data_IF_746974403404
#
_entry.id   IF_746974403404
#
_cell.length_a   1.000
_cell.length_b   1.000
_cell.length_c   1.000
_cell.angle_alpha   90.00
_cell.angle_beta   90.00
_cell.angle_gamma   90.00
#
_symmetry.space_group_name_H-M   'P 1'
#
loop_
_entity.id
_entity.type
_entity.pdbx_description
1 polymer ?
#
# COMPACT_ATOMS: atom_id res chain seq x y z
N UNK A 1 -6.18 22.46 0.77
CA UNK A 1 -5.32 23.86 0.34
C UNK A 1 -5.00 24.87 1.69
N UNK A 2 -5.63 25.06 2.12
CA UNK A 2 -5.23 26.03 3.43
C UNK A 2 -3.80 25.20 4.14
N UNK A 3 -4.21 24.21 4.95
CA UNK A 3 -3.53 23.31 5.70
C UNK A 3 -1.91 23.05 4.92
N UNK A 4 -1.80 22.53 3.72
CA UNK A 4 -1.28 22.33 2.70
C UNK A 4 -0.02 23.36 2.89
N UNK A 5 -0.93 24.67 2.80
CA UNK A 5 0.04 25.49 2.91
C UNK A 5 1.21 26.05 4.27
N UNK A 6 0.68 25.04 5.04
CA UNK A 6 1.62 25.22 6.60
C UNK A 6 2.60 24.02 6.51
N UNK A 7 2.58 22.82 5.50
CA UNK A 7 3.03 21.93 6.37
C UNK A 7 3.97 21.61 4.28
N UNK A 8 3.94 22.11 3.14
CA UNK A 8 4.36 22.39 2.09
C UNK A 8 5.64 21.67 2.01
N UNK A 9 6.13 22.54 3.14
CA UNK A 9 8.01 23.16 3.11
C UNK A 9 8.62 22.00 4.02
N UNK A 10 8.10 20.82 4.46
CA UNK A 10 8.30 19.76 5.55
C UNK A 10 7.80 18.33 4.04
N UNK A 11 7.56 18.52 2.70
CA UNK A 11 8.14 17.76 1.88
C UNK A 11 9.01 17.93 1.21
N UNK A 12 9.79 16.33 1.00
CA UNK A 12 11.07 16.25 0.54
C UNK A 12 10.92 16.48 -1.06
N UNK A 13 10.43 17.59 -1.74
CA UNK A 13 10.49 17.79 -3.57
C UNK A 13 11.78 17.78 -4.01
N UNK A 14 11.92 17.98 -4.93
CA UNK A 14 13.52 18.23 -5.83
C UNK A 14 12.86 18.56 -6.82
N UNK A 15 13.56 19.84 -7.84
CA UNK A 15 13.55 20.28 -8.66
C UNK A 15 13.90 19.69 -9.82
N UNK A 16 13.92 19.42 -11.18
CA UNK A 16 14.28 18.36 -11.95
C UNK A 16 13.52 18.20 -13.42
N UNK A 17 14.06 19.13 -14.52
CA UNK A 17 13.54 19.21 -15.79
C UNK A 17 12.50 20.14 -15.55
N UNK A 18 12.71 21.28 -15.04
CA UNK A 18 11.42 22.40 -14.88
C UNK A 18 10.17 21.48 -14.71
N UNK A 19 10.48 20.62 -13.27
CA UNK A 19 9.30 19.69 -12.87
C UNK A 19 10.01 19.54 -11.45
N UNK A 20 8.49 19.96 -10.65
CA UNK A 20 8.12 19.23 -9.44
C UNK A 20 8.58 17.84 -9.69
N UNK A 21 9.37 17.14 -8.27
CA UNK A 21 9.56 15.62 -8.59
C UNK A 21 9.72 15.06 -6.66
N UNK A 22 9.39 14.13 -6.41
CA UNK A 22 9.38 13.36 -4.99
C UNK A 22 10.56 12.28 -5.24
N UNK A 23 11.27 12.14 -4.05
CA UNK A 23 12.22 10.62 -3.65
C UNK A 23 11.16 9.44 -3.23
N UNK A 24 10.97 8.50 -3.27
CA UNK A 24 10.18 7.57 -2.98
C UNK A 24 11.28 6.45 -2.55
N UNK A 25 11.56 5.92 -1.70
CA UNK A 25 12.42 4.97 -1.32
C UNK A 25 13.92 5.30 -2.01
N UNK A 26 14.36 4.83 -2.87
CA UNK A 26 15.95 4.92 -3.43
C UNK A 26 15.80 5.72 -4.68
N UNK A 27 14.92 5.94 -5.47
CA UNK A 27 13.94 6.12 -7.15
C UNK A 27 13.30 7.61 -6.78
N UNK A 28 13.68 7.86 -7.90
CA UNK A 28 12.61 9.72 -7.97
C UNK A 28 11.89 9.44 -9.08
N UNK A 29 10.25 9.81 -8.47
CA UNK A 29 9.17 9.59 -9.14
C UNK A 29 8.74 11.35 -9.24
N UNK A 30 8.41 10.86 -10.72
CA UNK A 30 7.73 12.48 -11.81
C UNK A 30 6.30 12.55 -12.08
N UNK A 31 5.78 11.01 -11.91
CA UNK A 31 4.14 11.13 -11.84
C UNK A 31 3.60 11.25 -10.68
N UNK A 32 4.11 11.32 -9.33
CA UNK A 32 3.35 11.55 -8.40
C UNK A 32 3.11 12.76 -7.58
N UNK A 33 1.85 12.97 -7.56
CA UNK A 33 1.47 15.00 -6.81
C UNK A 33 0.95 14.61 -5.55
N UNK A 34 1.23 15.40 -4.94
CA UNK A 34 1.21 15.11 -2.95
C UNK A 34 0.11 16.15 -3.25
N UNK A 35 -0.97 16.24 -3.52
CA UNK A 35 -2.16 17.24 -3.79
C UNK A 35 -2.10 18.13 -4.00
N UNK A 36 -1.84 19.56 -2.82
CA UNK A 36 -1.70 20.89 -2.62
C UNK A 36 -0.31 21.32 -2.22
N UNK A 37 0.19 20.22 -1.88
CA UNK A 37 1.71 20.67 -1.50
C UNK A 37 2.20 20.82 -2.45
N UNK A 38 2.46 19.90 -3.78
CA UNK A 38 2.87 20.09 -4.97
C UNK A 38 2.47 21.35 -5.46
N UNK A 39 1.10 22.17 -5.31
CA UNK A 39 1.16 23.23 -6.04
C UNK A 39 1.96 24.02 -5.30
N UNK A 40 1.89 24.33 -3.97
CA UNK A 40 2.72 25.33 -3.29
C UNK A 40 4.02 25.15 -3.63
N UNK A 41 4.58 23.94 -3.86
CA UNK A 41 6.11 23.91 -3.76
C UNK A 41 6.55 24.38 -5.44
N UNK A 42 5.21 24.33 -6.06
CA UNK A 42 5.72 24.93 -7.97
C UNK A 42 5.31 26.28 -7.47
N UNK A 43 4.82 27.28 -6.60
CA UNK A 43 5.13 28.80 -6.45
C UNK A 43 6.28 29.43 -5.70
N UNK A 44 6.37 28.19 -4.73
CA UNK A 44 7.63 28.82 -4.17
C UNK A 44 9.22 28.67 -4.98
N UNK A 45 9.21 27.73 -5.48
CA UNK A 45 10.32 27.47 -6.37
C UNK A 45 10.10 28.18 -8.06
N UNK A 46 9.12 28.54 -8.64
CA UNK A 46 9.41 29.67 -9.42
C UNK A 46 9.55 30.86 -8.79
N UNK A 47 9.71 31.03 -7.11
CA UNK A 47 9.94 32.62 -7.17
C UNK A 47 11.54 32.41 -6.69
N UNK A 48 12.05 31.19 -6.27
CA UNK A 48 13.03 30.98 -6.44
C UNK A 48 13.97 30.95 -7.73
N UNK A 49 13.24 31.15 -8.83
CA UNK A 49 13.73 30.66 -10.02
C UNK A 49 14.11 29.81 -10.47
N UNK A 50 14.14 28.18 -9.72
CA UNK A 50 14.25 27.29 -10.54
C UNK A 50 12.82 26.28 -11.17
N UNK A 51 12.02 27.03 -10.91
CA UNK A 51 11.00 26.58 -12.14
C UNK A 51 10.28 27.82 -13.05
N UNK A 52 10.14 27.53 -14.24
CA UNK A 52 9.41 28.45 -15.33
C UNK A 52 8.19 28.82 -14.93
N UNK A 53 7.46 30.28 -15.72
CA UNK A 53 6.30 30.46 -15.27
C UNK A 53 5.13 29.52 -16.25
N UNK A 54 6.10 28.90 -17.56
CA UNK A 54 4.82 27.88 -18.14
C UNK A 54 4.77 27.00 -17.24
N UNK A 55 5.88 26.30 -16.71
CA UNK A 55 5.63 24.90 -15.65
C UNK A 55 4.80 25.22 -15.14
N UNK A 56 4.90 26.51 -13.78
CA UNK A 56 4.08 26.65 -13.48
C UNK A 56 2.84 26.75 -13.74
N UNK A 57 2.31 27.74 -14.41
CA UNK A 57 1.43 27.39 -15.19
C UNK A 57 0.37 25.98 -15.40
N UNK A 58 1.06 25.56 -16.16
CA UNK A 58 0.71 24.11 -16.75
C UNK A 58 0.31 23.02 -15.10
N UNK A 59 0.94 23.41 -14.09
CA UNK A 59 1.20 22.64 -13.26
C UNK A 59 -0.13 23.08 -11.43
N UNK A 60 -0.33 24.13 -11.47
CA UNK A 60 -0.86 25.00 -10.79
C UNK A 60 -2.58 24.57 -11.19
N UNK A 61 -3.54 24.13 -10.03
CA UNK A 61 -4.67 24.36 -10.21
C UNK A 61 -5.88 24.10 -9.24
N UNK A 62 -6.91 24.40 -8.97
CA UNK A 62 -7.52 23.71 -7.87
C UNK A 62 -8.26 22.40 -8.23
N UNK A 63 -7.80 21.75 -7.05
CA UNK A 63 -8.10 20.03 -6.78
C UNK A 63 -9.46 19.86 -6.75
N UNK A 64 -10.29 20.07 -7.75
CA UNK A 64 -12.26 19.90 -7.11
C UNK A 64 -11.89 18.05 -6.93
N UNK A 65 -12.28 17.94 -5.74
CA UNK A 65 -12.78 16.50 -5.55
C UNK A 65 -14.37 16.17 -6.16
N UNK A 66 -14.12 15.67 -7.17
CA UNK A 66 -15.32 15.32 -8.25
C UNK A 66 -16.40 14.16 -7.65
N UNK A 67 -16.15 13.45 -6.46
CA UNK A 67 -16.80 12.43 -6.14
C UNK A 67 -15.79 11.54 -5.61
N UNK A 68 -16.08 10.67 -4.61
CA UNK A 68 -15.67 9.39 -3.93
C UNK A 68 -16.33 8.10 -4.14
N UNK A 69 -15.72 7.03 -4.55
CA UNK A 69 -16.21 5.83 -4.83
C UNK A 69 -15.61 4.59 -4.07
N UNK A 70 -16.94 3.94 -3.14
CA UNK A 70 -16.42 3.11 -2.14
C UNK A 70 -16.76 1.73 -3.21
N UNK A 71 -15.54 1.23 -2.84
CA UNK A 71 -15.13 -0.28 -3.69
C UNK A 71 -15.78 -1.28 -3.05
N UNK A 72 -16.39 -1.46 -2.07
CA UNK A 72 -17.33 -2.05 -1.86
C UNK A 72 -19.06 -1.98 -2.24
N UNK A 73 -19.15 -0.98 -3.03
CA UNK A 73 -20.09 -0.49 -3.52
C UNK A 73 -20.50 -0.78 -5.26
N UNK A 74 -18.97 -0.40 -5.95
CA UNK A 74 -18.72 -0.86 -7.13
C UNK A 74 -18.72 -2.07 -7.72
N UNK A 75 -18.67 -3.24 -6.92
CA UNK A 75 -19.20 -4.69 -7.66
C UNK A 75 -20.89 -4.66 -7.66
N UNK A 76 -21.48 -3.82 -7.14
CA UNK A 76 -23.19 -3.85 -7.71
C UNK A 76 -23.74 -3.02 -9.11
N UNK A 77 -22.67 -2.30 -9.71
CA UNK A 77 -23.09 -2.18 -10.86
C UNK A 77 -22.40 -2.82 -11.76
N UNK A 78 -21.69 -4.20 -12.13
CA UNK A 78 -21.06 -4.70 -12.85
C UNK A 78 -22.33 -6.14 -13.16
N UNK A 79 -22.83 -6.44 -14.44
CA UNK A 79 -23.48 -7.61 -14.85
C UNK A 79 -22.29 -9.25 -14.33
N UNK A 80 -21.43 -8.50 -14.60
CA UNK A 80 -20.60 -10.27 -13.94
C UNK A 80 -19.50 -9.68 -13.24
N UNK A 81 -19.41 -10.51 -12.65
CA UNK A 81 -17.98 -10.35 -11.09
C UNK A 81 -17.24 -11.91 -11.03
N UNK A 82 -16.15 -12.02 -11.83
CA UNK A 82 -15.01 -12.73 -11.79
C UNK A 82 -13.69 -12.41 -10.65
N UNK A 83 -13.15 -13.59 -10.43
CA UNK A 83 -11.97 -13.37 -9.19
C UNK A 83 -11.67 -14.70 -8.93
N UNK A 84 -10.14 -14.47 -8.57
CA UNK A 84 -9.40 -15.37 -8.41
C UNK A 84 -8.33 -15.77 -7.21
N UNK A 85 -8.74 -16.17 -6.05
CA UNK A 85 -8.10 -15.82 -4.97
C UNK A 85 -7.44 -17.71 -4.59
N UNK A 86 -6.88 -17.18 -3.33
CA UNK A 86 -5.75 -18.47 -3.01
C UNK A 86 -6.30 -18.74 -1.40
N UNK A 87 -7.11 -17.89 -1.02
CA UNK A 87 -7.37 -17.68 0.25
C UNK A 87 -8.84 -18.15 0.60
N UNK A 88 -9.85 -18.34 -0.50
CA UNK A 88 -11.40 -18.43 -0.75
C UNK A 88 -11.53 -19.26 0.60
N UNK A 89 -11.22 -20.11 0.50
CA UNK A 89 -11.52 -21.57 1.69
C UNK A 89 -11.12 -20.98 3.16
N UNK A 90 -10.73 -20.07 3.24
CA UNK A 90 -9.85 -19.67 4.57
C UNK A 90 -11.03 -18.60 5.37
N UNK A 91 -12.03 -18.59 4.24
CA UNK A 91 -12.90 -17.16 5.06
C UNK A 91 -14.19 -18.01 6.04
N UNK A 92 -13.88 -17.04 6.39
CA UNK A 92 -15.47 -16.89 7.93
C UNK A 92 -16.68 -17.67 7.23
N UNK A 93 -17.67 -17.99 7.65
CA UNK A 93 -18.97 -18.18 7.19
C UNK A 93 -19.98 -16.54 6.64
N UNK A 94 -19.36 -16.08 8.06
CA UNK A 94 -19.80 -14.33 7.28
C UNK A 94 -19.41 -13.46 6.34
N UNK A 95 -18.44 -13.78 5.81
CA UNK A 95 -17.68 -13.48 4.93
C UNK A 95 -17.92 -14.13 3.43
N UNK A 96 -17.72 -15.24 3.78
CA UNK A 96 -18.54 -15.79 2.55
C UNK A 96 -20.14 -15.60 2.06
N UNK A 97 -21.02 -15.45 3.24
CA UNK A 97 -22.54 -14.90 3.01
C UNK A 97 -22.16 -13.49 2.25
N UNK A 98 -21.38 -12.76 2.85
CA UNK A 98 -21.11 -11.66 2.05
C UNK A 98 -21.01 -11.58 0.25
N UNK A 99 -20.07 -12.70 0.13
CA UNK A 99 -19.97 -13.17 -1.16
C UNK A 99 -21.27 -13.41 -2.00
N UNK A 100 -21.90 -14.44 -1.26
CA UNK A 100 -23.03 -15.03 -1.83
C UNK A 100 -24.27 -13.86 -1.88
N UNK A 101 -24.69 -13.35 -1.23
CA UNK A 101 -25.83 -12.65 -1.09
C UNK A 101 -25.85 -11.27 -0.69
N UNK A 102 -24.58 -10.58 -0.82
CA UNK A 102 -24.28 -9.03 -1.31
C UNK A 102 -24.12 -8.60 -2.57
N UNK A 103 -23.02 -9.93 -2.87
CA UNK A 103 -22.26 -9.78 -4.19
C UNK A 103 -22.51 -10.79 -5.98
N UNK A 104 -23.73 -11.06 -4.86
CA UNK A 104 -24.19 -12.87 -5.67
C UNK A 104 -23.04 -13.61 -6.36
N UNK A 105 -21.91 -13.77 -5.55
CA UNK A 105 -21.17 -14.39 -6.50
C UNK A 105 -21.43 -16.12 -5.91
N UNK A 106 -22.37 -16.59 -6.98
CA UNK A 106 -22.89 -18.26 -6.43
C UNK A 106 -21.99 -18.98 -6.41
N UNK A 107 -21.17 -19.07 -7.59
CA UNK A 107 -20.13 -20.00 -7.85
C UNK A 107 -18.60 -20.13 -7.68
N UNK A 108 -17.83 -20.77 -6.69
CA UNK A 108 -16.80 -20.83 -6.56
C UNK A 108 -16.05 -22.23 -7.39
N UNK A 109 -14.71 -22.20 -7.62
CA UNK A 109 -13.97 -23.50 -8.43
C UNK A 109 -12.51 -23.41 -7.92
N UNK A 110 -12.24 -24.65 -7.62
CA UNK A 110 -11.29 -24.84 -6.85
C UNK A 110 -10.40 -25.76 -7.98
N UNK A 111 -9.20 -24.77 -8.23
CA UNK A 111 -7.63 -24.96 -9.21
C UNK A 111 -6.69 -25.77 -8.25
N UNK A 112 -6.55 -26.85 -8.42
CA UNK A 112 -5.25 -27.65 -7.52
C UNK A 112 -4.64 -27.09 -7.86
N UNK A 113 -2.68 -26.55 -6.70
CA UNK A 113 -1.92 -26.51 -6.95
C UNK A 113 -0.75 -27.42 -8.24
N UNK A 114 -0.34 -26.87 -9.02
CA UNK A 114 1.11 -27.45 -9.68
C UNK A 114 2.10 -28.13 -8.93
N UNK A 115 2.23 -27.94 -7.77
CA UNK A 115 3.24 -28.07 -7.06
C UNK A 115 3.12 -29.35 -6.00
N UNK A 116 1.92 -29.71 -5.82
CA UNK A 116 1.80 -30.94 -4.74
C UNK A 116 1.50 -30.22 -3.75
N UNK A 117 1.28 -30.98 -2.59
CA UNK A 117 1.02 -30.80 -1.40
C UNK A 117 2.00 -29.76 -0.56
N UNK A 118 1.82 -28.96 0.37
CA UNK A 118 2.66 -28.10 0.95
C UNK A 118 3.39 -28.79 1.88
N UNK A 119 4.97 -29.00 2.13
CA UNK A 119 5.44 -29.74 3.56
C UNK A 119 5.42 -28.68 4.51
N UNK A 120 4.67 -27.27 4.82
CA UNK A 120 4.35 -26.58 5.59
C UNK A 120 3.60 -27.08 6.94
N UNK A 121 3.75 -27.59 7.82
CA UNK A 121 3.24 -28.08 8.57
C UNK A 121 2.85 -27.16 9.71
N UNK A 122 1.61 -26.96 10.29
CA UNK A 122 1.30 -25.86 11.19
C UNK A 122 1.56 -26.48 12.99
N UNK A 123 2.54 -25.78 13.40
CA UNK A 123 2.33 -26.18 15.17
C UNK A 123 1.90 -24.98 16.04
N UNK A 124 1.19 -25.38 16.56
CA UNK A 124 0.25 -24.34 17.28
C UNK A 124 1.49 -23.64 18.46
N UNK A 125 2.29 -24.40 18.96
CA UNK A 125 2.96 -24.51 20.30
C UNK A 125 4.17 -23.44 19.73
N UNK A 126 4.73 -23.49 18.41
CA UNK A 126 5.69 -23.18 18.01
C UNK A 126 5.51 -21.66 16.98
N UNK A 127 4.97 -21.97 16.15
CA UNK A 127 4.16 -21.33 15.31
C UNK A 127 3.64 -20.09 16.07
N UNK A 128 3.04 -19.92 17.07
CA UNK A 128 2.05 -18.86 17.79
C UNK A 128 3.05 -18.81 18.88
N UNK A 129 3.38 -17.62 19.39
CA UNK A 129 3.95 -17.46 20.53
C UNK A 129 3.74 -15.82 21.13
N UNK A 130 2.64 -15.98 22.14
CA UNK A 130 2.48 -14.99 22.90
C UNK A 130 3.64 -14.21 23.93
N UNK A 131 4.06 -13.09 23.69
CA UNK A 131 5.02 -12.60 24.58
C UNK A 131 4.99 -11.25 24.70
N UNK A 132 6.17 -10.38 26.07
CA UNK A 132 5.86 -8.86 25.75
C UNK A 132 6.09 -8.40 24.54
N UNK A 133 6.03 -6.59 24.18
CA UNK A 133 6.79 -6.32 23.32
C UNK A 133 8.12 -6.44 23.14
N UNK A 134 8.90 -6.16 24.94
CA UNK A 134 10.58 -6.34 24.52
C UNK A 134 10.97 -7.55 23.96
N UNK A 135 10.37 -8.67 24.55
CA UNK A 135 10.76 -10.07 24.53
C UNK A 135 10.89 -10.14 22.52
N UNK A 136 9.17 -9.68 22.21
CA UNK A 136 9.24 -9.78 20.72
C UNK A 136 10.01 -9.23 19.62
N UNK A 137 10.35 -7.87 19.67
CA UNK A 137 11.84 -6.82 19.41
C UNK A 137 12.72 -8.02 19.61
N UNK A 138 13.37 -8.92 20.52
CA UNK A 138 14.56 -9.72 20.75
C UNK A 138 14.75 -11.19 20.07
N UNK A 139 13.23 -11.35 19.51
CA UNK A 139 12.91 -12.53 19.68
C UNK A 139 13.27 -12.57 17.90
N UNK A 140 12.66 -11.47 17.35
CA UNK A 140 12.81 -11.46 15.48
C UNK A 140 14.20 -11.81 15.30
N UNK A 141 15.35 -10.87 16.01
CA UNK A 141 16.39 -10.95 15.43
C UNK A 141 17.12 -12.29 15.39
N UNK A 142 17.04 -13.01 16.87
CA UNK A 142 17.66 -14.23 17.33
C UNK A 142 16.60 -15.76 16.29
N UNK A 143 15.48 -15.28 15.69
CA UNK A 143 15.43 -16.38 14.62
C UNK A 143 15.57 -16.00 13.48
N UNK A 144 15.96 -14.68 13.43
CA UNK A 144 16.50 -14.53 11.69
C UNK A 144 18.23 -15.11 11.62
N UNK A 145 18.73 -14.70 12.68
CA UNK A 145 20.16 -15.32 12.63
C UNK A 145 20.25 -16.74 12.41
N UNK A 146 18.89 -17.33 13.80
CA UNK A 146 18.92 -18.95 13.58
C UNK A 146 18.71 -19.41 12.33
N UNK A 147 17.92 -19.35 11.51
CA UNK A 147 17.41 -19.47 10.05
C UNK A 147 18.72 -18.74 8.61
N UNK A 148 19.11 -17.69 9.18
CA UNK A 148 20.41 -17.57 8.31
C UNK A 148 21.72 -18.37 8.61
N UNK A 149 22.01 -19.13 9.76
CA UNK A 149 22.93 -19.77 9.92
C UNK A 149 22.71 -21.07 9.14
N UNK A 150 21.36 -21.27 9.23
CA UNK A 150 21.33 -22.87 8.40
C UNK A 150 20.91 -22.67 7.01
N UNK A 151 22.02 -21.61 6.25
CA UNK A 151 21.80 -21.05 4.70
C UNK A 151 20.66 -20.92 4.28
N UNK A 152 19.17 -20.63 4.93
CA UNK A 152 17.66 -20.60 4.56
C UNK A 152 18.14 -19.14 4.43
N UNK A 153 17.23 -18.95 3.23
CA UNK A 153 16.16 -17.54 2.84
C UNK A 153 15.28 -17.33 3.72
N UNK A 154 14.79 -16.28 4.25
CA UNK A 154 13.95 -15.49 5.41
C UNK A 154 13.31 -14.65 4.75
N UNK A 155 11.82 -14.34 4.78
CA UNK A 155 11.06 -13.45 4.60
C UNK A 155 9.93 -12.90 5.99
N UNK A 156 10.50 -11.47 6.25
CA UNK A 156 9.88 -11.20 7.57
C UNK A 156 8.85 -10.46 6.77
N UNK A 157 7.68 -10.68 7.19
CA UNK A 157 6.55 -9.88 7.57
C UNK A 157 6.02 -8.70 8.79
N UNK A 158 6.25 -7.21 9.02
CA UNK A 158 5.91 -6.80 9.93
C UNK A 158 4.55 -5.45 9.34
N UNK A 159 4.16 -5.63 10.22
CA UNK A 159 2.94 -4.67 10.79
C UNK A 159 2.98 -3.23 11.18
N UNK A 160 4.02 -2.50 10.94
CA UNK A 160 4.17 -1.44 11.92
C UNK A 160 3.36 -0.37 11.59
N UNK A 161 2.75 -0.08 12.56
CA UNK A 161 1.27 0.75 12.79
C UNK A 161 2.44 2.00 13.08
N UNK A 162 2.89 2.89 12.57
CA UNK A 162 3.16 4.44 12.98
C UNK A 162 2.07 4.52 13.46
N UNK A 163 2.23 5.32 14.76
CA UNK A 163 1.38 6.18 15.42
C UNK A 163 2.33 7.26 15.69
#
# INVERSE_FOLDING_TARGET
MIAALKSYQSSTHIVQNDKIVYVEGESIVDNVVRGYDTIWAYYQENKNGDISQNSLEANVGIIVNCGTFSYVEMPHEFAYITDVTGTLRTLVQTETDRLKYVYNVQKDTFIPSVFGRSNRTYNRNNDVQVMSESEHFMRIPGEIDSVCNADRAILVFLNLKKN
#
